data_IF_482096556737
#
_entry.id   IF_482096556737
#
_cell.length_a   1.000
_cell.length_b   1.000
_cell.length_c   1.000
_cell.angle_alpha   90.00
_cell.angle_beta   90.00
_cell.angle_gamma   90.00
#
_symmetry.space_group_name_H-M   'P 1'
#
loop_
_entity.id
_entity.type
_entity.pdbx_description
1 polymer ?
#
# COMPACT_ATOMS: atom_id res chain seq x y z
N UNK A 1 27.84 14.48 6.27
CA UNK A 1 28.15 13.45 5.22
C UNK A 1 26.28 13.05 5.05
N UNK A 2 26.31 13.54 3.80
CA UNK A 2 24.53 13.70 3.64
C UNK A 2 23.99 13.08 2.74
N UNK A 3 22.27 12.94 2.39
CA UNK A 3 21.82 12.02 1.99
C UNK A 3 22.36 12.14 0.27
N UNK A 4 23.01 12.80 -0.10
CA UNK A 4 23.97 12.99 -1.53
C UNK A 4 24.75 11.87 -1.40
N UNK A 5 25.50 11.24 -0.42
CA UNK A 5 26.34 10.30 -0.58
C UNK A 5 25.17 8.67 -0.85
N UNK A 6 24.45 8.98 -0.71
CA UNK A 6 23.90 7.53 0.01
C UNK A 6 23.19 7.27 -1.35
N UNK A 7 22.57 8.62 -2.27
CA UNK A 7 21.89 8.69 -3.99
C UNK A 7 23.09 7.96 -4.81
N UNK A 8 24.56 8.77 -4.53
CA UNK A 8 25.54 8.16 -5.41
C UNK A 8 25.71 6.64 -5.10
N UNK A 9 25.94 6.62 -4.17
CA UNK A 9 26.08 4.65 -3.91
C UNK A 9 25.18 4.05 -4.42
N UNK A 10 23.39 4.18 -4.01
CA UNK A 10 22.70 3.43 -4.73
C UNK A 10 22.88 3.31 -6.35
N UNK A 11 23.00 4.83 -7.11
CA UNK A 11 23.31 4.40 -8.13
C UNK A 11 24.20 4.19 -9.25
N UNK A 12 25.62 3.42 -8.29
CA UNK A 12 26.79 3.31 -8.24
C UNK A 12 26.19 1.79 -8.41
N UNK A 13 25.62 1.16 -7.59
CA UNK A 13 25.23 -0.42 -7.26
C UNK A 13 24.54 -0.95 -8.69
N UNK A 14 23.40 0.26 -9.03
CA UNK A 14 22.71 0.00 -9.80
C UNK A 14 23.44 -0.07 -11.14
N UNK A 15 24.35 1.16 -11.51
CA UNK A 15 24.97 0.79 -12.86
C UNK A 15 25.89 -0.56 -12.70
N UNK A 16 26.68 -0.90 -11.90
CA UNK A 16 27.59 -2.13 -11.50
C UNK A 16 26.65 -3.84 -12.04
N UNK A 17 25.37 -3.18 -11.19
CA UNK A 17 24.12 -4.52 -11.53
C UNK A 17 23.79 -4.62 -13.07
N UNK A 18 23.54 -3.76 -13.76
CA UNK A 18 23.80 -4.07 -15.31
C UNK A 18 24.71 -3.77 -16.27
N UNK A 19 26.08 -3.43 -16.09
CA UNK A 19 27.51 -3.23 -16.60
C UNK A 19 27.63 -4.71 -17.08
N UNK A 20 27.14 -5.33 -15.85
CA UNK A 20 28.39 -7.15 -15.50
C UNK A 20 27.39 -8.23 -15.87
N UNK A 21 26.24 -8.43 -16.72
CA UNK A 21 25.54 -9.52 -16.67
C UNK A 21 25.48 -9.85 -18.26
N UNK A 22 25.72 -11.03 -18.56
CA UNK A 22 25.18 -11.92 -19.72
C UNK A 22 24.35 -11.93 -20.48
N UNK A 23 23.84 -12.08 -21.13
CA UNK A 23 22.62 -11.93 -22.43
C UNK A 23 21.41 -12.86 -21.83
N UNK A 24 21.95 -14.06 -21.30
CA UNK A 24 20.91 -14.75 -20.43
C UNK A 24 19.82 -14.13 -19.53
N UNK A 25 20.57 -13.44 -18.63
CA UNK A 25 20.27 -12.64 -17.80
C UNK A 25 19.74 -11.48 -18.12
N UNK A 26 20.11 -11.06 -19.19
CA UNK A 26 18.86 -10.13 -19.89
C UNK A 26 17.51 -10.34 -20.53
N UNK A 27 17.78 -11.22 -21.08
CA UNK A 27 16.47 -12.27 -21.43
C UNK A 27 15.36 -12.70 -20.05
N UNK A 28 16.15 -12.97 -19.26
CA UNK A 28 15.37 -13.98 -17.83
C UNK A 28 14.93 -12.43 -17.34
N UNK A 29 15.31 -11.37 -17.49
CA UNK A 29 14.87 -10.32 -16.68
C UNK A 29 13.40 -9.45 -17.51
N UNK A 30 13.82 -9.69 -18.93
CA UNK A 30 12.59 -9.13 -20.03
C UNK A 30 11.41 -9.93 -19.82
N UNK A 31 11.91 -11.17 -20.03
CA UNK A 31 10.98 -12.43 -19.98
C UNK A 31 9.69 -12.27 -18.31
N UNK A 32 10.75 -12.23 -17.19
CA UNK A 32 10.12 -11.67 -15.67
C UNK A 32 9.26 -10.50 -16.23
N UNK A 33 9.48 -9.16 -17.12
CA UNK A 33 8.91 -8.49 -16.98
C UNK A 33 8.01 -8.23 -17.75
N UNK A 34 8.15 -9.06 -18.70
CA UNK A 34 6.86 -9.02 -19.59
C UNK A 34 5.28 -10.12 -18.79
N UNK A 35 5.30 -11.27 -18.07
CA UNK A 35 5.17 -11.54 -17.57
C UNK A 35 4.44 -11.08 -16.39
N UNK A 36 5.22 -9.55 -15.89
CA UNK A 36 4.32 -8.95 -14.62
C UNK A 36 3.68 -7.76 -15.60
N UNK A 37 3.63 -7.43 -16.89
CA UNK A 37 2.99 -6.73 -17.39
C UNK A 37 4.01 -5.26 -17.22
N UNK A 38 5.27 -4.92 -17.14
CA UNK A 38 5.87 -4.18 -16.39
C UNK A 38 6.99 -3.69 -17.72
N UNK A 39 7.12 -4.70 -19.39
CA UNK A 39 7.43 -4.22 -20.52
C UNK A 39 6.59 -3.67 -21.10
N UNK A 40 7.35 -2.20 -21.63
CA UNK A 40 6.20 -1.00 -22.57
C UNK A 40 6.78 -1.05 -23.68
N UNK A 41 6.52 -0.87 -24.84
CA UNK A 41 7.10 -0.93 -26.05
C UNK A 41 5.80 0.00 -27.02
N UNK A 42 6.65 0.43 -27.80
CA UNK A 42 5.63 0.97 -29.09
C UNK A 42 5.47 2.76 -28.94
N UNK A 43 4.51 3.61 -29.58
CA UNK A 43 3.88 4.55 -29.60
C UNK A 43 3.43 5.13 -28.10
N UNK A 44 4.10 6.02 -26.89
CA UNK A 44 3.06 6.34 -25.81
C UNK A 44 3.24 5.25 -24.74
N UNK A 45 4.64 4.39 -25.23
CA UNK A 45 4.89 3.46 -24.21
C UNK A 45 5.26 4.28 -22.64
N UNK A 46 5.91 5.34 -22.33
CA UNK A 46 5.87 6.27 -21.36
C UNK A 46 5.05 7.07 -20.83
N UNK A 47 3.50 6.79 -21.40
CA UNK A 47 2.02 7.27 -20.80
C UNK A 47 1.73 5.75 -20.27
N UNK A 48 2.13 5.09 -21.07
CA UNK A 48 1.29 3.38 -20.69
C UNK A 48 2.09 2.89 -19.15
N UNK A 49 3.69 3.15 -18.98
CA UNK A 49 4.18 2.97 -17.89
C UNK A 49 4.15 3.79 -16.80
N UNK A 50 3.54 5.17 -17.12
CA UNK A 50 3.06 5.77 -15.90
C UNK A 50 1.66 5.72 -15.24
N UNK A 51 0.50 5.55 -16.41
CA UNK A 51 -0.76 4.95 -15.85
C UNK A 51 -0.46 3.59 -15.10
N UNK A 52 0.35 2.60 -16.05
CA UNK A 52 0.34 1.36 -14.64
C UNK A 52 1.05 1.32 -13.35
N UNK A 53 2.08 2.38 -13.26
CA UNK A 53 2.29 2.95 -12.03
C UNK A 53 1.52 3.58 -11.34
N UNK A 54 0.19 4.35 -11.46
CA UNK A 54 -0.29 4.95 -11.32
C UNK A 54 -1.24 4.20 -10.36
N UNK A 55 -1.81 3.16 -11.42
CA UNK A 55 -2.18 1.95 -10.78
C UNK A 55 -2.01 1.01 -9.57
N UNK A 56 -1.19 1.03 -9.55
CA UNK A 56 0.05 -0.05 -8.30
C UNK A 56 0.06 0.67 -7.36
N UNK A 57 0.50 2.11 -7.52
CA UNK A 57 0.34 3.09 -6.03
C UNK A 57 -0.78 3.06 -5.42
N UNK A 58 -2.35 3.55 -6.40
CA UNK A 58 -3.33 3.48 -6.06
C UNK A 58 -4.11 1.86 -5.30
N UNK A 59 -3.66 1.14 -6.04
CA UNK A 59 -3.35 -0.70 -5.46
C UNK A 59 -3.05 -0.70 -4.09
N UNK A 60 -1.89 -0.33 -3.56
CA UNK A 60 -1.02 -0.08 -2.63
C UNK A 60 -1.69 0.58 -1.50
N UNK A 61 -1.70 2.02 -1.48
CA UNK A 61 -2.83 2.91 -1.28
C UNK A 61 -4.02 1.90 -0.56
N UNK A 62 -4.68 1.63 -1.49
CA UNK A 62 -6.03 0.44 -0.52
C UNK A 62 -5.79 -0.08 -0.01
N UNK A 63 -4.43 -0.68 0.20
CA UNK A 63 -4.24 -2.39 1.04
C UNK A 63 -2.89 -1.75 1.98
N UNK A 64 -2.75 -0.54 2.13
CA UNK A 64 -1.98 -0.26 3.53
C UNK A 64 -2.81 0.13 4.59
N UNK A 65 -2.48 -0.98 5.66
CA UNK A 65 -3.35 -0.17 6.71
C UNK A 65 -3.27 1.31 6.53
N UNK A 66 -4.31 1.92 6.65
CA UNK A 66 -4.69 2.90 7.34
C UNK A 66 -4.75 2.75 8.81
N UNK A 67 -4.11 3.70 9.23
CA UNK A 67 -4.33 3.72 11.26
C UNK A 67 -5.66 3.64 11.38
N UNK A 68 -6.04 3.24 12.05
CA UNK A 68 -7.21 3.71 12.78
C UNK A 68 -7.42 4.85 14.10
N UNK A 69 -6.70 5.73 13.46
CA UNK A 69 -6.78 6.99 14.22
C UNK A 69 -8.23 7.16 14.05
N UNK A 70 -9.51 7.01 15.41
CA UNK A 70 -10.23 7.54 15.76
C UNK A 70 -10.15 9.06 15.89
N UNK A 71 -11.27 9.42 15.89
CA UNK A 71 -11.26 11.11 15.74
C UNK A 71 -11.78 10.71 17.19
N UNK A 72 -11.05 11.92 18.13
CA UNK A 72 -10.82 11.90 19.88
C UNK A 72 -12.14 11.91 20.55
N UNK A 73 -13.14 12.75 19.62
CA UNK A 73 -14.73 12.79 20.18
C UNK A 73 -15.59 11.50 19.74
N UNK A 74 -15.01 10.57 18.86
CA UNK A 74 -15.49 9.51 18.72
C UNK A 74 -15.05 8.29 19.72
N UNK A 75 -13.85 8.79 19.85
CA UNK A 75 -13.70 7.58 21.35
C UNK A 75 -14.16 7.86 22.65
N UNK A 76 -14.19 9.00 22.69
CA UNK A 76 -14.84 9.54 23.93
C UNK A 76 -16.39 9.38 24.38
N UNK A 77 -17.12 9.20 22.67
CA UNK A 77 -18.51 9.11 22.81
C UNK A 77 -18.86 7.48 23.16
N UNK A 78 -17.54 6.24 22.66
CA UNK A 78 -17.40 5.12 22.88
C UNK A 78 -17.05 4.49 24.74
N UNK A 79 -16.84 5.60 25.42
CA UNK A 79 -16.33 5.45 26.22
C UNK A 79 -17.82 5.64 27.34
N UNK A 80 -17.74 6.92 27.07
CA UNK A 80 -19.51 7.06 27.79
C UNK A 80 -20.53 5.59 27.49
N UNK A 81 -20.89 5.31 26.14
CA UNK A 81 -21.31 4.49 26.10
C UNK A 81 -21.00 3.31 26.84
N UNK A 82 -20.02 2.66 26.57
CA UNK A 82 -19.11 1.90 27.43
C UNK A 82 -19.43 1.65 28.91
N UNK A 83 -19.39 2.42 29.34
CA UNK A 83 -19.92 2.83 30.86
C UNK A 83 -21.18 2.97 31.33
N UNK A 84 -22.07 3.52 30.14
CA UNK A 84 -23.47 2.87 30.63
C UNK A 84 -24.15 1.87 29.93
N UNK A 85 -23.26 0.93 29.58
CA UNK A 85 -23.31 -0.50 29.34
C UNK A 85 -22.86 -1.16 30.28
N UNK A 86 -22.12 -0.55 31.07
CA UNK A 86 -21.45 -1.47 32.30
C UNK A 86 -20.33 -2.36 31.77
N UNK A 87 -19.66 -2.02 30.64
CA UNK A 87 -18.89 -3.06 29.69
C UNK A 87 -17.12 -2.21 29.26
N UNK A 88 -16.32 -2.72 29.13
CA UNK A 88 -15.20 -1.84 28.86
C UNK A 88 -15.20 -1.77 27.48
N UNK A 89 -14.61 -0.28 27.20
CA UNK A 89 -15.00 0.28 25.87
C UNK A 89 -14.37 -0.55 24.66
N UNK A 90 -13.33 -1.19 25.07
CA UNK A 90 -13.09 -1.82 23.94
C UNK A 90 -13.43 -3.35 23.01
N UNK A 91 -14.49 -3.55 24.57
CA UNK A 91 -15.01 -4.85 24.31
C UNK A 91 -16.51 -4.09 23.05
N UNK A 92 -16.87 -2.95 23.64
CA UNK A 92 -17.86 -2.27 22.28
C UNK A 92 -17.72 -2.49 21.09
N UNK A 93 -16.40 -1.86 21.42
CA UNK A 93 -15.50 -1.41 19.67
C UNK A 93 -15.40 -3.12 18.95
N UNK A 94 -14.46 -4.06 19.38
CA UNK A 94 -15.23 -5.32 19.58
C UNK A 94 -16.37 -5.30 18.88
N UNK A 95 -17.10 -5.68 19.67
CA UNK A 95 -18.64 -5.71 19.33
C UNK A 95 -19.31 -5.12 18.15
N UNK A 96 -18.70 -4.13 17.89
CA UNK A 96 -19.07 -3.33 16.57
C UNK A 96 -18.75 -3.89 15.63
N UNK A 97 -17.23 -3.81 15.36
CA UNK A 97 -16.30 -4.55 14.04
C UNK A 97 -17.02 -6.08 14.31
N UNK A 98 -16.80 -6.82 15.48
CA UNK A 98 -17.54 -7.95 14.96
C UNK A 98 -19.22 -7.98 14.44
N UNK A 99 -20.12 -7.48 14.24
CA UNK A 99 -20.94 -6.86 13.42
C UNK A 99 -21.27 -6.59 12.34
N UNK A 100 -20.03 -5.77 12.21
CA UNK A 100 -19.72 -5.47 10.66
C UNK A 100 -19.23 -6.34 10.20
N UNK A 101 -18.16 -6.64 10.27
CA UNK A 101 -17.55 -8.40 9.39
C UNK A 101 -19.01 -9.79 9.24
N UNK A 102 -19.69 -9.21 10.45
CA UNK A 102 -20.79 -10.97 10.34
C UNK A 102 -22.09 -9.79 9.53
N UNK A 103 -21.76 -8.78 8.69
CA UNK A 103 -22.95 -8.10 7.81
C UNK A 103 -23.97 -7.96 8.76
N UNK A 104 -24.61 -7.92 10.03
CA UNK A 104 -25.23 -7.33 10.84
C UNK A 104 -25.16 -6.17 10.71
N UNK A 105 -24.48 -5.17 10.18
CA UNK A 105 -24.36 -3.59 10.64
C UNK A 105 -23.85 -3.06 9.26
N UNK A 106 -24.76 -2.31 9.15
CA UNK A 106 -24.67 -1.83 7.65
C UNK A 106 -24.08 -0.59 7.67
N UNK A 107 -23.35 0.22 7.24
CA UNK A 107 -22.60 1.49 7.33
C UNK A 107 -22.88 1.72 5.86
N UNK A 108 -23.34 2.90 6.29
CA UNK A 108 -23.36 3.74 4.66
C UNK A 108 -22.05 4.45 4.44
N UNK A 109 -21.10 4.53 3.48
CA UNK A 109 -19.57 5.45 3.10
C UNK A 109 -20.09 6.70 3.13
N UNK A 110 -19.64 7.73 3.74
CA UNK A 110 -19.58 8.79 3.60
C UNK A 110 -18.43 9.47 2.84
#
# INVERSE_FOLDING_TARGET
MGKIDEIEQDAAKKAAYFENRTEAQELADHKWAEKNGLSFSGPGALTKAIAASKQRAAKKARKSKVGTSFDPGVLEAFKAKAERVGIPYQTLLNSVVKRYTEGKLDIEVA
#
